data_IF_818112468542
#
_entry.id   IF_818112468542
#
_cell.length_a   1.000
_cell.length_b   1.000
_cell.length_c   1.000
_cell.angle_alpha   90.00
_cell.angle_beta   90.00
_cell.angle_gamma   90.00
#
_symmetry.space_group_name_H-M   'P 1'
#
loop_
_entity.id
_entity.type
_entity.pdbx_description
1 polymer ?
#
# COMPACT_ATOMS: atom_id res chain seq x y z
N UNK A 1 -2.59 12.25 -12.41
CA UNK A 1 -2.25 11.97 -10.75
C UNK A 1 -0.62 11.81 -10.49
N UNK A 2 0.41 12.97 -10.95
CA UNK A 2 1.88 12.77 -10.59
C UNK A 2 2.13 14.19 -10.24
N UNK A 3 2.00 15.31 -11.09
CA UNK A 3 1.81 16.96 -10.74
C UNK A 3 1.26 17.11 -9.42
N UNK A 4 0.76 16.31 -8.41
CA UNK A 4 0.55 16.65 -7.18
C UNK A 4 1.74 16.26 -6.09
N UNK A 5 2.43 15.27 -6.33
CA UNK A 5 3.29 15.03 -5.60
C UNK A 5 4.69 15.61 -5.87
N UNK A 6 5.36 16.28 -4.94
CA UNK A 6 6.42 16.48 -4.58
C UNK A 6 7.62 15.36 -4.73
N UNK A 7 7.51 14.40 -4.56
CA UNK A 7 8.30 13.50 -4.84
C UNK A 7 8.36 12.53 -6.07
N UNK A 8 8.94 11.72 -6.54
CA UNK A 8 9.36 10.70 -7.00
C UNK A 8 9.84 9.84 -7.08
N UNK A 9 9.97 8.24 -7.52
CA UNK A 9 10.70 7.43 -7.64
C UNK A 9 10.43 6.67 -8.78
N UNK A 10 12.36 6.02 -9.03
CA UNK A 10 12.24 5.91 -10.76
C UNK A 10 13.86 4.92 -10.20
N UNK A 11 14.00 4.02 -11.54
CA UNK A 11 14.99 3.36 -11.96
C UNK A 11 16.29 4.03 -11.63
N UNK A 12 16.80 3.76 -10.64
CA UNK A 12 18.14 5.15 -10.73
C UNK A 12 19.18 4.81 -12.00
N UNK A 13 19.21 3.21 -12.36
CA UNK A 13 20.09 3.21 -13.43
C UNK A 13 19.91 3.54 -14.58
N UNK A 14 18.79 3.31 -14.83
CA UNK A 14 17.33 3.98 -16.44
C UNK A 14 16.64 5.11 -15.75
N UNK A 15 17.01 6.19 -15.64
CA UNK A 15 15.91 7.36 -15.49
C UNK A 15 15.00 7.35 -16.45
N UNK A 16 13.96 7.65 -15.60
CA UNK A 16 12.34 7.56 -16.89
C UNK A 16 11.79 6.01 -16.67
N UNK A 17 12.41 4.95 -16.34
CA UNK A 17 11.69 3.84 -16.34
C UNK A 17 11.37 3.65 -14.70
N UNK A 18 9.76 3.67 -14.40
CA UNK A 18 9.29 3.03 -13.31
C UNK A 18 9.19 1.62 -12.68
N UNK A 19 10.05 0.70 -13.45
CA UNK A 19 10.12 -0.59 -13.13
C UNK A 19 11.51 -0.98 -12.73
N UNK A 20 11.67 -2.33 -12.16
CA UNK A 20 12.76 -2.87 -11.85
C UNK A 20 13.42 -4.26 -12.22
N UNK A 21 13.40 -4.68 -13.57
CA UNK A 21 13.68 -6.09 -14.04
C UNK A 21 15.07 -6.21 -13.42
N UNK A 22 14.71 -7.63 -12.83
CA UNK A 22 15.90 -8.10 -12.33
C UNK A 22 16.06 -9.22 -13.81
N UNK A 23 15.20 -9.24 -14.83
CA UNK A 23 15.50 -10.56 -15.60
C UNK A 23 14.92 -11.61 -15.72
N UNK A 24 15.51 -12.62 -16.19
CA UNK A 24 15.06 -14.06 -16.78
C UNK A 24 16.44 -15.01 -16.21
N UNK A 25 16.66 -15.21 -14.72
CA UNK A 25 18.07 -15.51 -14.37
C UNK A 25 17.80 -17.44 -14.52
N UNK A 26 18.62 -18.26 -14.80
CA UNK A 26 18.84 -19.68 -15.24
C UNK A 26 19.06 -19.96 -13.60
N UNK A 27 18.72 -20.55 -12.21
CA UNK A 27 19.12 -20.04 -11.23
C UNK A 27 19.32 -22.29 -10.37
N UNK A 28 20.57 -22.70 -10.59
CA UNK A 28 20.89 -23.45 -10.81
C UNK A 28 20.86 -24.23 -8.96
N UNK A 29 21.53 -23.42 -7.94
CA UNK A 29 21.14 -23.12 -6.51
C UNK A 29 20.62 -21.77 -5.79
N UNK A 30 21.19 -21.12 -6.01
CA UNK A 30 20.87 -19.53 -5.53
C UNK A 30 21.25 -18.89 -6.47
N UNK A 31 19.94 -17.25 -6.51
CA UNK A 31 20.82 -16.24 -7.47
C UNK A 31 20.28 -15.29 -6.62
N UNK A 32 21.18 -13.76 -6.63
CA UNK A 32 21.08 -13.01 -5.73
C UNK A 32 21.13 -11.40 -6.76
N UNK A 33 20.27 -10.89 -6.54
CA UNK A 33 20.23 -9.30 -7.56
C UNK A 33 19.80 -8.10 -6.88
N UNK A 34 20.62 -7.17 -7.44
CA UNK A 34 20.16 -5.40 -6.62
C UNK A 34 20.05 -5.12 -8.21
N UNK A 35 18.76 -4.12 -7.62
CA UNK A 35 18.33 -2.46 -8.48
C UNK A 35 17.73 -1.66 -7.39
N UNK A 36 18.35 -0.39 -8.16
CA UNK A 36 18.41 0.53 -7.47
C UNK A 36 17.62 1.65 -7.63
N UNK A 37 16.73 1.72 -6.26
CA UNK A 37 15.60 3.01 -6.99
C UNK A 37 16.30 4.64 -6.41
N UNK A 38 16.22 5.28 -7.08
CA UNK A 38 15.98 6.88 -6.99
C UNK A 38 14.97 7.21 -6.67
N UNK A 39 15.11 7.99 -5.78
CA UNK A 39 13.70 8.69 -5.29
C UNK A 39 14.61 10.64 -5.05
N UNK A 40 13.78 10.85 -5.78
CA UNK A 40 14.15 12.62 -5.74
C UNK A 40 12.80 13.51 -5.02
N UNK A 41 13.01 14.49 -3.83
CA UNK A 41 12.51 15.12 -3.28
C UNK A 41 12.37 16.75 -4.06
N UNK A 42 11.40 16.70 -5.11
CA UNK A 42 11.19 18.58 -5.55
C UNK A 42 10.56 19.46 -4.78
N UNK A 43 10.08 19.13 -3.51
CA UNK A 43 9.76 19.97 -2.41
C UNK A 43 10.77 21.06 -1.90
N UNK A 44 10.45 22.11 -1.07
CA UNK A 44 10.82 23.00 -0.17
C UNK A 44 11.47 22.38 1.11
N UNK A 45 10.82 20.99 1.37
CA UNK A 45 10.69 20.40 3.15
C UNK A 45 11.77 19.17 2.98
N UNK A 46 12.20 18.65 3.66
CA UNK A 46 12.58 17.32 3.93
C UNK A 46 11.56 16.47 3.94
N UNK A 47 11.74 15.52 3.47
CA UNK A 47 10.76 14.49 3.68
C UNK A 47 11.14 12.78 3.77
N UNK A 48 10.58 11.97 4.89
CA UNK A 48 11.49 10.60 5.38
C UNK A 48 9.86 9.47 4.99
N UNK A 49 10.34 8.76 4.40
CA UNK A 49 9.41 7.63 3.82
C UNK A 49 10.23 6.22 4.34
N UNK A 50 9.23 5.42 4.51
CA UNK A 50 9.66 3.77 4.93
C UNK A 50 9.26 3.23 3.46
N UNK A 51 10.07 2.40 3.46
CA UNK A 51 9.74 1.74 2.22
C UNK A 51 9.24 0.23 2.33
N UNK A 52 8.09 -0.38 1.64
CA UNK A 52 7.58 -1.89 1.93
C UNK A 52 7.26 -2.41 0.66
N UNK A 53 7.87 -3.65 0.65
CA UNK A 53 7.14 -4.62 -0.81
C UNK A 53 6.16 -5.26 -0.63
N UNK A 54 5.07 -5.05 -1.84
CA UNK A 54 4.29 -6.27 -2.07
C UNK A 54 4.05 -6.85 -3.12
N UNK A 55 3.70 -8.02 -2.73
CA UNK A 55 3.97 -8.78 -3.92
C UNK A 55 2.73 -8.77 -4.93
N UNK A 56 2.69 -9.38 -5.88
CA UNK A 56 1.53 -9.25 -6.44
C UNK A 56 1.72 -10.96 -7.01
N UNK A 57 2.53 -11.31 -7.71
CA UNK A 57 2.92 -12.83 -7.45
C UNK A 57 3.92 -13.37 -6.55
N UNK A 58 3.48 -14.27 -5.74
CA UNK A 58 4.52 -14.49 -4.68
C UNK A 58 4.79 -16.36 -4.86
N UNK A 59 6.01 -16.19 -5.83
CA UNK A 59 6.59 -17.23 -5.65
C UNK A 59 7.56 -18.00 -4.41
N UNK A 60 7.62 -19.59 -4.13
CA UNK A 60 8.58 -19.82 -3.46
C UNK A 60 9.57 -20.17 -3.51
N UNK A 61 10.65 -19.69 -2.76
CA UNK A 61 12.27 -19.66 -2.51
C UNK A 61 12.24 -18.60 -3.23
N UNK A 62 11.59 -17.30 -3.34
CA UNK A 62 11.84 -15.88 -3.80
C UNK A 62 11.57 -14.92 -2.80
N UNK A 63 12.83 -14.15 -2.63
CA UNK A 63 12.21 -13.03 -1.27
C UNK A 63 12.94 -11.58 -1.85
N UNK A 64 12.03 -10.37 -2.35
CA UNK A 64 12.13 -9.14 -2.25
C UNK A 64 12.44 -8.31 -1.08
N UNK A 65 13.84 -7.79 -1.08
CA UNK A 65 13.92 -7.21 0.33
C UNK A 65 14.09 -5.87 -0.28
N UNK A 66 13.14 -4.50 0.63
CA UNK A 66 13.57 -3.49 0.41
C UNK A 66 14.87 -3.07 1.91
N UNK A 67 14.84 -1.65 2.12
CA UNK A 67 15.25 -1.18 2.99
C UNK A 67 14.49 -0.70 4.50
N UNK A 68 15.26 -1.28 5.32
CA UNK A 68 13.92 -1.05 6.83
C UNK A 68 14.18 0.54 7.28
N UNK A 69 15.28 0.80 6.86
CA UNK A 69 15.52 2.10 7.80
C UNK A 69 14.69 3.30 6.89
N UNK A 70 14.39 4.42 7.61
CA UNK A 70 13.45 5.38 7.01
C UNK A 70 14.45 6.10 5.99
N UNK A 71 14.10 6.23 4.71
CA UNK A 71 14.88 7.17 3.66
C UNK A 71 14.29 8.89 4.03
N UNK A 72 15.74 9.59 4.39
CA UNK A 72 15.41 10.57 4.87
C UNK A 72 16.21 11.42 3.23
N UNK A 73 14.78 12.29 2.73
CA UNK A 73 15.40 13.44 1.82
C UNK A 73 15.15 14.78 2.40
N UNK A 74 16.78 15.51 2.00
CA UNK A 74 16.18 16.94 2.39
C UNK A 74 15.85 17.24 1.31
N UNK A 75 15.11 19.01 1.32
CA UNK A 75 14.55 19.51 0.33
C UNK A 75 15.39 19.96 -1.15
N UNK A 76 14.75 19.49 -2.61
CA UNK A 76 15.54 19.59 -3.43
C UNK A 76 16.33 18.60 -3.47
N UNK A 77 16.53 17.50 -3.09
CA UNK A 77 17.53 16.27 -3.12
C UNK A 77 17.14 14.96 -3.86
N UNK A 78 18.05 14.48 -3.90
CA UNK A 78 17.86 12.61 -4.39
C UNK A 78 18.60 11.88 -3.84
N UNK A 79 18.09 10.53 -3.42
CA UNK A 79 18.41 9.68 -3.05
C UNK A 79 18.42 8.48 -3.24
N UNK A 80 19.46 7.31 -3.79
CA UNK A 80 19.37 6.01 -4.43
C UNK A 80 19.22 4.78 -2.94
N UNK A 81 18.56 3.83 -3.62
CA UNK A 81 18.27 2.62 -2.57
C UNK A 81 18.02 1.68 -3.08
N UNK A 82 18.75 0.15 -2.21
CA UNK A 82 18.66 -0.69 -2.84
C UNK A 82 17.28 -1.77 -2.93
N UNK A 83 16.85 -2.30 -4.15
CA UNK A 83 15.95 -3.33 -3.93
C UNK A 83 16.80 -4.73 -3.88
N UNK A 84 16.64 -5.79 -2.81
CA UNK A 84 17.53 -6.88 -3.28
C UNK A 84 16.19 -8.04 -3.61
N UNK A 85 17.29 -8.67 -4.71
CA UNK A 85 16.11 -9.95 -4.98
C UNK A 85 16.85 -11.27 -4.42
N UNK A 86 16.63 -12.14 -3.69
CA UNK A 86 16.83 -13.51 -3.35
C UNK A 86 16.43 -14.75 -4.13
N UNK A 87 16.69 -15.90 -4.70
CA UNK A 87 16.04 -16.72 -5.06
C UNK A 87 16.80 -18.08 -4.69
N UNK A 88 16.18 -18.85 -4.37
CA UNK A 88 16.38 -20.38 -3.44
C UNK A 88 15.93 -21.71 -4.37
N UNK A 89 17.04 -22.09 -5.23
CA UNK A 89 16.33 -23.06 -6.62
C UNK A 89 15.80 -24.20 -5.86
N UNK A 90 16.02 -24.81 -4.73
CA UNK A 90 15.74 -25.60 -3.89
C UNK A 90 14.42 -25.62 -3.06
N UNK A 91 13.73 -24.44 -3.53
CA UNK A 91 12.15 -24.01 -2.91
C UNK A 91 11.80 -23.33 -4.09
N UNK A 92 12.47 -23.55 -5.09
CA UNK A 92 11.46 -22.76 -6.23
C UNK A 92 10.21 -24.16 -6.66
N UNK A 93 9.24 -23.83 -6.97
CA UNK A 93 7.77 -24.69 -7.15
C UNK A 93 7.30 -23.77 -8.84
N UNK A 94 7.15 -24.58 -9.76
CA UNK A 94 6.36 -24.16 -10.56
C UNK A 94 4.55 -24.08 -10.26
N UNK A 95 4.52 -22.77 -10.70
CA UNK A 95 3.18 -22.53 -10.02
C UNK A 95 2.15 -22.07 -11.48
N UNK A 96 1.23 -23.02 -11.25
CA UNK A 96 0.26 -22.90 -12.91
C UNK A 96 -0.50 -21.96 -12.68
N UNK A 97 -0.68 -21.00 -13.97
CA UNK A 97 -1.50 -19.72 -14.20
C UNK A 97 -2.93 -20.31 -12.89
N UNK A 98 -2.90 -19.16 -12.21
CA UNK A 98 -4.14 -19.17 -11.34
C UNK A 98 -5.96 -19.15 -12.51
N UNK A 99 -5.68 -18.44 -12.70
CA UNK A 99 -6.84 -18.46 -14.32
C UNK A 99 -7.14 -19.14 -14.97
N UNK A 100 -6.29 -20.77 -15.18
CA UNK A 100 -6.49 -21.68 -16.37
C UNK A 100 -6.93 -22.54 -15.09
N UNK A 101 -8.00 -23.11 -14.87
CA UNK A 101 -8.91 -24.40 -14.55
C UNK A 101 -7.80 -25.59 -14.20
N UNK A 102 -8.24 -26.81 -13.49
CA UNK A 102 -7.28 -27.91 -13.88
C UNK A 102 -7.65 -28.40 -14.66
N UNK A 103 -6.96 -28.32 -16.32
CA UNK A 103 -7.38 -29.26 -17.08
C UNK A 103 -6.00 -28.96 -17.80
N UNK A 104 -5.54 -30.64 -18.31
CA UNK A 104 -4.03 -30.94 -18.45
C UNK A 104 -4.23 -30.49 -20.22
N UNK A 105 -3.57 -29.49 -20.58
CA UNK A 105 -3.46 -29.21 -21.76
C UNK A 105 -1.75 -29.15 -21.98
N UNK A 106 -1.65 -30.49 -22.60
CA UNK A 106 -0.40 -30.81 -22.99
C UNK A 106 0.82 -29.83 -23.71
N UNK A 107 1.40 -29.61 -23.73
CA UNK A 107 2.58 -29.04 -24.51
C UNK A 107 2.50 -26.88 -24.29
N UNK A 108 2.04 -27.02 -22.95
CA UNK A 108 2.56 -25.67 -22.92
C UNK A 108 3.46 -24.95 -21.72
N UNK A 109 4.80 -24.25 -22.43
CA UNK A 109 5.67 -24.05 -21.22
C UNK A 109 5.21 -22.52 -20.80
N UNK A 110 5.21 -22.24 -19.53
CA UNK A 110 4.95 -21.37 -18.84
C UNK A 110 6.53 -20.76 -18.57
N UNK A 111 6.69 -19.78 -17.78
CA UNK A 111 8.00 -19.11 -16.97
C UNK A 111 7.15 -18.08 -15.53
N UNK A 112 7.82 -18.95 -14.57
CA UNK A 112 7.26 -18.60 -13.35
C UNK A 112 8.04 -17.20 -13.42
N UNK A 113 7.08 -15.90 -12.61
CA UNK A 113 7.23 -14.93 -12.28
C UNK A 113 7.46 -14.36 -11.17
N UNK A 114 7.94 -13.68 -10.59
CA UNK A 114 8.00 -13.13 -9.27
C UNK A 114 7.54 -11.52 -9.96
N UNK A 115 6.54 -10.78 -9.13
CA UNK A 115 5.96 -9.56 -9.42
C UNK A 115 5.59 -8.70 -8.29
N UNK A 116 5.55 -7.53 -8.27
CA UNK A 116 4.93 -6.70 -6.92
C UNK A 116 5.65 -5.02 -7.02
N UNK A 117 4.91 -4.76 -6.13
CA UNK A 117 5.38 -3.50 -5.77
C UNK A 117 5.92 -2.78 -4.60
N UNK A 118 7.03 -1.62 -4.79
CA UNK A 118 7.84 -0.98 -3.87
C UNK A 118 7.17 0.11 -3.37
N UNK A 119 6.85 0.17 -2.21
CA UNK A 119 5.53 1.21 -1.82
C UNK A 119 6.39 1.92 -0.83
N UNK A 120 6.30 3.30 -1.17
CA UNK A 120 7.07 4.48 -0.69
C UNK A 120 6.12 4.79 0.56
N UNK A 121 6.05 5.02 1.60
CA UNK A 121 5.07 5.63 2.83
C UNK A 121 5.67 6.88 3.56
N UNK A 122 5.66 8.08 3.12
CA UNK A 122 5.90 9.13 3.55
C UNK A 122 5.28 9.52 5.08
N UNK A 123 6.65 9.17 6.05
CA UNK A 123 6.55 9.38 7.54
C UNK A 123 5.99 10.79 7.46
N UNK A 124 5.01 11.16 8.80
CA UNK A 124 4.55 11.99 9.44
C UNK A 124 3.60 12.65 8.76
N UNK A 125 3.30 11.99 7.66
CA UNK A 125 2.00 12.71 6.87
C UNK A 125 0.37 11.79 7.17
N UNK A 126 0.06 12.27 7.96
CA UNK A 126 -1.65 11.49 8.23
C UNK A 126 -2.75 12.04 7.01
N UNK A 127 -3.11 11.03 6.35
CA UNK A 127 -3.71 10.96 5.38
C UNK A 127 -5.40 11.52 5.88
N UNK A 128 -5.80 12.30 5.39
CA UNK A 128 -7.07 13.40 6.21
C UNK A 128 -7.85 12.69 5.12
N UNK A 129 -9.26 12.61 5.45
CA UNK A 129 -10.88 12.43 4.96
C UNK A 129 -11.75 13.42 5.45
N UNK A 130 -12.42 14.31 4.59
CA UNK A 130 -13.88 14.47 5.40
C UNK A 130 -14.72 13.70 5.35
N UNK A 131 -15.52 13.25 6.01
CA UNK A 131 -16.26 12.98 6.13
C UNK A 131 -17.90 13.18 5.76
N UNK A 132 -18.32 12.81 4.61
CA UNK A 132 -19.84 13.95 4.30
C UNK A 132 -20.63 13.45 3.42
N UNK A 133 -22.03 13.17 3.62
CA UNK A 133 -22.88 12.64 2.84
C UNK A 133 -23.40 13.00 1.29
N UNK A 134 -22.78 13.64 1.09
CA UNK A 134 -23.00 14.01 -0.51
C UNK A 134 -21.89 12.81 -1.38
N UNK A 135 -21.37 12.42 -0.91
CA UNK A 135 -20.25 11.22 -1.43
C UNK A 135 -20.44 9.97 -1.46
N UNK A 136 -21.40 9.81 -0.41
CA UNK A 136 -22.18 8.54 -0.47
C UNK A 136 -23.34 8.17 -1.54
N UNK A 137 -23.27 6.85 -1.70
CA UNK A 137 -24.12 6.50 -2.93
C UNK A 137 -25.01 5.56 -2.19
N UNK A 138 -26.39 5.70 -1.83
CA UNK A 138 -26.69 6.72 -2.45
C UNK A 138 -26.47 8.21 -0.96
N UNK A 139 -26.42 9.39 -1.83
CA UNK A 139 -26.31 10.38 -0.95
C UNK A 139 -26.68 10.11 0.38
N UNK A 140 -26.43 10.74 1.52
CA UNK A 140 -27.20 10.85 3.21
C UNK A 140 -27.84 11.82 2.78
N UNK A 141 -29.27 11.87 3.69
CA UNK A 141 -30.00 12.30 3.76
C UNK A 141 -29.86 13.37 5.25
N UNK A 142 -28.60 12.88 6.18
CA UNK A 142 -28.42 13.47 7.31
C UNK A 142 -27.68 14.57 7.42
N UNK A 143 -27.55 15.40 7.94
CA UNK A 143 -26.01 16.83 8.10
C UNK A 143 -24.90 16.10 8.34
N UNK A 144 -25.20 14.98 8.94
CA UNK A 144 -23.66 14.36 9.83
C UNK A 144 -22.65 14.03 9.07
N UNK A 145 -21.28 14.88 9.58
CA UNK A 145 -20.32 15.63 8.94
C UNK A 145 -19.23 14.81 9.39
N UNK A 146 -17.69 15.14 9.76
CA UNK A 146 -16.50 15.17 10.03
C UNK A 146 -15.35 14.64 9.30
N UNK A 147 -14.16 13.74 10.40
CA UNK A 147 -12.97 14.50 9.63
C UNK A 147 -12.41 12.76 10.13
N UNK A 148 -11.91 12.33 8.99
CA UNK A 148 -11.27 11.02 9.50
C UNK A 148 -9.32 11.05 9.11
N UNK A 149 -8.31 10.73 10.31
CA UNK A 149 -7.23 10.92 10.27
C UNK A 149 -6.73 9.68 9.86
N UNK A 150 -5.67 8.87 9.22
CA UNK A 150 -4.84 7.75 9.22
C UNK A 150 -3.72 8.05 8.89
N UNK A 151 -3.19 6.78 9.92
CA UNK A 151 -1.49 6.88 9.17
C UNK A 151 -1.07 5.48 9.27
N UNK A 152 -0.46 4.79 8.54
CA UNK A 152 0.03 3.51 8.01
C UNK A 152 1.42 3.11 8.36
N UNK A 153 2.13 2.21 9.34
CA UNK A 153 2.84 1.65 9.69
C UNK A 153 2.98 0.78 9.02
N UNK A 154 4.18 0.59 7.62
CA UNK A 154 4.46 -0.71 6.88
C UNK A 154 5.83 -1.96 7.75
N UNK A 155 6.15 -1.65 8.57
CA UNK A 155 7.18 -2.28 9.46
C UNK A 155 6.23 -3.28 10.35
N UNK A 156 5.17 -2.59 11.24
CA UNK A 156 4.02 -3.08 12.11
C UNK A 156 2.92 -3.86 11.06
N UNK A 157 2.88 -3.54 9.57
CA UNK A 157 1.70 -3.63 9.02
C UNK A 157 0.61 -3.23 9.33
N UNK A 158 0.99 -2.13 10.20
CA UNK A 158 -0.76 -1.42 10.85
C UNK A 158 -1.24 0.18 10.58
N UNK A 159 -2.17 0.05 10.72
CA UNK A 159 -3.35 1.16 10.22
C UNK A 159 -3.47 1.59 11.59
N UNK A 160 -3.50 2.66 11.85
CA UNK A 160 -3.77 3.78 12.80
C UNK A 160 -4.70 4.75 12.37
N UNK A 161 -5.81 5.02 13.07
CA UNK A 161 -7.15 6.03 12.59
C UNK A 161 -7.77 6.73 13.70
N UNK A 162 -8.20 7.96 13.35
CA UNK A 162 -8.66 8.33 14.21
C UNK A 162 -9.73 9.02 13.81
N UNK A 163 -11.55 9.29 14.21
CA UNK A 163 -12.31 9.84 13.25
C UNK A 163 -13.29 11.05 14.65
N UNK A 164 -13.51 11.33 13.93
CA UNK A 164 -14.13 12.69 14.57
C UNK A 164 -15.51 12.75 13.68
N UNK A 165 -16.46 12.69 14.38
CA UNK A 165 -18.11 12.94 13.73
C UNK A 165 -18.13 14.11 14.18
N UNK A 166 -19.22 14.76 13.40
CA UNK A 166 -19.64 16.03 13.89
C UNK A 166 -21.21 16.10 13.55
N UNK A 167 -22.09 16.88 13.85
CA UNK A 167 -23.37 17.17 13.26
C UNK A 167 -24.47 16.47 13.12
N UNK A 168 -23.92 15.13 14.16
CA UNK A 168 -24.90 14.66 14.65
C UNK A 168 -25.22 13.46 16.24
N UNK A 169 -25.77 13.62 17.06
CA UNK A 169 -25.99 13.12 18.17
C UNK A 169 -25.57 11.44 18.11
N UNK A 170 -24.46 11.19 19.35
CA UNK A 170 -23.32 10.50 19.16
C UNK A 170 -24.55 9.13 19.25
N UNK A 171 -25.65 9.02 19.93
CA UNK A 171 -27.03 8.28 20.09
C UNK A 171 -27.54 7.97 18.61
N UNK A 172 -27.07 8.85 17.41
CA UNK A 172 -27.74 8.46 16.09
C UNK A 172 -26.44 7.86 15.22
N UNK A 173 -25.55 7.78 15.88
CA UNK A 173 -24.83 6.64 14.74
C UNK A 173 -24.16 5.33 15.56
N UNK A 174 -24.93 4.23 14.34
CA UNK A 174 -25.27 3.30 14.37
C UNK A 174 -24.02 1.89 14.25
N UNK A 175 -23.00 2.57 13.39
CA UNK A 175 -21.62 1.72 12.76
C UNK A 175 -21.00 3.44 12.17
N UNK A 176 -19.68 2.24 12.43
CA UNK A 176 -18.37 3.32 11.78
C UNK A 176 -17.31 2.00 11.14
N UNK A 177 -18.05 2.16 9.53
CA UNK A 177 -16.77 1.62 8.87
C UNK A 177 -15.95 2.04 8.14
N UNK A 178 -14.37 1.19 7.87
CA UNK A 178 -13.52 1.63 6.52
C UNK A 178 -14.17 0.51 5.39
N UNK A 179 -14.04 1.41 4.75
CA UNK A 179 -14.01 0.72 3.53
C UNK A 179 -13.33 1.15 1.67
N UNK A 180 -13.28 0.32 0.96
CA UNK A 180 -12.05 0.20 -0.20
C UNK A 180 -13.55 0.59 -1.21
N UNK A 181 -12.95 1.41 -2.53
CA UNK A 181 -13.68 2.01 -3.32
C UNK A 181 -13.13 3.51 -4.04
N UNK A 182 -13.32 3.66 -5.48
CA UNK A 182 -13.27 4.24 -6.40
C UNK A 182 -14.22 5.65 -5.70
N UNK A 183 -13.94 6.57 -5.28
CA UNK A 183 -15.20 8.37 -5.24
C UNK A 183 -16.03 8.08 -6.27
N UNK A 184 -17.49 7.69 -5.33
CA UNK A 184 -18.75 7.56 -5.70
C UNK A 184 -19.28 6.38 -6.08
N UNK A 185 -18.26 5.36 -5.75
CA UNK A 185 -18.96 3.95 -6.04
C UNK A 185 -19.25 3.42 -4.54
N UNK A 186 -20.21 2.51 -4.54
CA UNK A 186 -21.09 1.74 -3.31
C UNK A 186 -19.54 1.75 -2.80
N UNK A 187 -19.32 1.60 -1.18
CA UNK A 187 -18.23 1.23 -0.51
C UNK A 187 -18.56 -0.34 0.00
N UNK A 188 -17.41 -0.79 -0.21
CA UNK A 188 -17.57 -2.26 0.16
C UNK A 188 -16.65 -2.30 1.75
N UNK A 189 -17.69 -2.46 2.98
CA UNK A 189 -17.02 -2.53 4.19
C UNK A 189 -15.88 -3.54 4.22
N UNK A 190 -14.78 -2.84 4.99
CA UNK A 190 -13.56 -4.23 5.32
C UNK A 190 -13.58 -3.94 6.65
N UNK A 191 -13.92 -3.12 7.42
CA UNK A 191 -13.08 -2.79 8.66
C UNK A 191 -14.88 -2.22 9.47
N UNK A 192 -15.07 -2.61 10.39
CA UNK A 192 -16.17 -2.10 11.71
C UNK A 192 -15.27 -1.38 12.52
N UNK A 193 -15.27 -0.04 12.43
CA UNK A 193 -14.51 0.93 13.76
C UNK A 193 -15.32 0.79 14.81
N UNK A 194 -16.59 1.17 14.52
CA UNK A 194 -17.75 1.20 15.77
C UNK A 194 -19.13 0.50 15.42
N UNK A 195 -19.05 -0.34 16.81
CA UNK A 195 -21.05 -0.72 16.74
C UNK A 195 -21.68 -0.46 17.56
N UNK A 196 -22.50 0.52 17.58
CA UNK A 196 -23.72 0.78 18.55
C UNK A 196 -23.74 -0.23 20.08
N UNK A 197 -23.54 -1.72 19.35
CA UNK A 197 -23.56 -2.48 20.43
C UNK A 197 -22.10 -2.70 21.27
N UNK A 198 -21.67 -1.66 20.69
CA UNK A 198 -20.10 -1.84 21.86
C UNK A 198 -19.94 -0.78 22.91
N UNK A 199 -21.05 0.02 22.73
CA UNK A 199 -21.37 1.16 24.02
C UNK A 199 -21.76 2.45 23.03
N UNK A 200 -21.82 3.31 24.40
CA UNK A 200 -22.09 4.54 23.64
C UNK A 200 -21.05 5.54 22.94
N UNK A 201 -21.11 6.27 21.47
CA UNK A 201 -20.03 6.47 20.74
C UNK A 201 -18.89 7.48 21.46
N UNK A 202 -17.98 7.54 21.86
CA UNK A 202 -17.14 9.20 22.12
C UNK A 202 -17.25 9.76 21.38
N UNK A 203 -17.10 11.45 21.40
CA UNK A 203 -16.93 12.13 20.05
C UNK A 203 -15.30 12.32 18.93
N UNK A 204 -15.17 11.24 19.70
CA UNK A 204 -13.84 10.83 18.81
C UNK A 204 -13.13 9.20 19.27
N UNK A 205 -13.40 8.62 17.87
CA UNK A 205 -12.78 7.14 17.79
C UNK A 205 -11.32 6.90 17.59
N UNK A 206 -10.12 5.99 18.00
CA UNK A 206 -9.31 6.04 17.55
C UNK A 206 -8.61 4.53 18.15
N UNK A 207 -8.14 4.17 17.39
CA UNK A 207 -7.90 2.69 16.93
C UNK A 207 -6.56 2.24 16.30
N UNK A 208 -6.03 0.91 15.70
CA UNK A 208 -5.44 0.49 15.27
C UNK A 208 -5.73 -0.81 14.76
N UNK A 209 -5.75 -1.07 12.79
CA UNK A 209 -5.91 -2.35 12.57
C UNK A 209 -4.95 -3.26 12.12
N UNK A 210 -5.13 -4.50 12.04
CA UNK A 210 -3.91 -5.26 11.48
C UNK A 210 -4.04 -5.68 10.23
#
# INVERSE_FOLDING_TARGET
MAVKSDSVAYNAQVPGRVSLPFGAPDVLDSFTAAQNVRIANKGAMTRTFEASYFAVTDLAGVTVTVPAAPIVLPAATQSDFPVLLAVNAGELRRQPDPALGVYPVYGRHWLDEESGHVLLWPQGTNWQATLTGDSAVPAATSGASGSAAFGYSPAAAQLAYTVTITDIAPAGVVTITLGAGRPGDELAPLYTLYSAADGPLPATISGTLA
#
